data_IF_822038724491
#
_entry.id   IF_822038724491
#
_cell.length_a   1.000
_cell.length_b   1.000
_cell.length_c   1.000
_cell.angle_alpha   90.00
_cell.angle_beta   90.00
_cell.angle_gamma   90.00
#
_symmetry.space_group_name_H-M   'P 1'
#
loop_
_entity.id
_entity.type
_entity.pdbx_description
1 polymer ?
#
# COMPACT_ATOMS: atom_id res chain seq x y z
N UNK A 1 7.81 -30.23 22.80
CA UNK A 1 7.80 -29.22 21.36
C UNK A 1 6.02 -29.91 21.03
N UNK A 2 5.12 -29.15 21.15
CA UNK A 2 3.89 -29.42 20.80
C UNK A 2 3.79 -28.50 19.54
N UNK A 3 3.64 -29.12 18.40
CA UNK A 3 3.08 -28.28 17.17
C UNK A 3 1.82 -27.57 17.86
N UNK A 4 1.60 -26.77 17.83
CA UNK A 4 0.35 -25.79 17.89
C UNK A 4 0.02 -25.46 16.03
N UNK A 5 -0.94 -26.87 15.93
CA UNK A 5 -1.42 -26.89 14.30
C UNK A 5 -2.48 -25.74 14.75
N UNK A 6 -2.40 -24.15 14.20
CA UNK A 6 -3.25 -22.99 14.20
C UNK A 6 -4.70 -23.40 13.18
N UNK A 7 -5.67 -23.26 13.65
CA UNK A 7 -6.85 -23.26 12.86
C UNK A 7 -6.74 -21.74 12.23
N UNK A 8 -6.20 -22.27 10.57
CA UNK A 8 -6.62 -20.89 9.58
C UNK A 8 -8.47 -20.92 9.61
N UNK A 9 -8.76 -19.31 10.21
CA UNK A 9 -10.06 -19.28 9.86
C UNK A 9 -10.64 -19.23 9.07
N UNK A 10 -11.40 -20.70 8.95
CA UNK A 10 -11.91 -20.92 7.63
C UNK A 10 -13.01 -20.06 6.75
N UNK A 11 -13.51 -18.83 8.06
CA UNK A 11 -14.81 -18.20 7.24
C UNK A 11 -14.24 -16.57 7.06
N UNK A 12 -12.54 -16.68 7.95
CA UNK A 12 -12.42 -14.67 7.44
C UNK A 12 -12.49 -14.83 6.04
N UNK A 13 -13.20 -13.75 5.62
CA UNK A 13 -12.68 -13.17 4.31
C UNK A 13 -11.40 -13.18 3.77
N UNK A 14 -10.35 -13.82 2.53
CA UNK A 14 -9.46 -13.92 2.34
C UNK A 14 -8.20 -13.28 2.76
N UNK A 15 -8.96 -11.48 2.05
CA UNK A 15 -8.55 -10.30 2.69
C UNK A 15 -7.96 -9.90 4.49
N UNK A 16 -8.76 -10.71 5.10
CA UNK A 16 -8.48 -10.57 7.00
C UNK A 16 -6.88 -11.67 6.68
N UNK A 17 -7.41 -12.57 6.71
CA UNK A 17 -6.03 -13.89 6.88
C UNK A 17 -4.58 -13.17 6.34
N UNK A 18 -4.80 -12.37 4.94
CA UNK A 18 -3.93 -11.88 4.26
C UNK A 18 -3.12 -10.62 5.02
N UNK A 19 -4.30 -10.13 5.72
CA UNK A 19 -3.92 -8.60 6.35
C UNK A 19 -2.92 -9.45 7.90
N UNK A 20 -3.73 -10.56 8.12
CA UNK A 20 -2.82 -11.08 10.03
C UNK A 20 -1.59 -11.08 9.30
N UNK A 21 -1.10 -11.93 8.02
CA UNK A 21 -0.46 -12.29 7.36
C UNK A 21 1.10 -11.36 7.55
N UNK A 22 0.22 -10.21 6.61
CA UNK A 22 1.00 -8.88 6.38
C UNK A 22 1.40 -8.14 8.23
N UNK A 23 0.72 -7.97 9.02
CA UNK A 23 0.88 -7.31 10.17
C UNK A 23 1.84 -8.19 11.07
N UNK A 24 1.79 -9.61 11.03
CA UNK A 24 2.80 -10.61 11.42
C UNK A 24 4.28 -10.33 10.89
N UNK A 25 4.64 -10.48 9.32
CA UNK A 25 5.69 -10.18 9.18
C UNK A 25 6.21 -8.45 9.28
N UNK A 26 5.49 -7.39 9.28
CA UNK A 26 5.90 -6.35 8.96
C UNK A 26 6.02 -6.17 10.75
N UNK A 27 5.37 -6.64 11.94
CA UNK A 27 6.25 -7.21 13.01
C UNK A 27 7.15 -7.16 13.46
N UNK A 28 7.43 -8.63 13.01
CA UNK A 28 8.72 -9.42 12.89
C UNK A 28 10.16 -8.40 12.43
N UNK A 29 9.64 -7.65 11.25
CA UNK A 29 10.96 -6.94 10.88
C UNK A 29 11.22 -5.28 12.12
N UNK A 30 10.40 -5.26 12.71
CA UNK A 30 10.52 -4.39 13.99
C UNK A 30 11.25 -5.31 15.50
N UNK A 31 11.17 -6.83 15.07
CA UNK A 31 12.10 -7.27 16.44
C UNK A 31 11.08 -8.25 17.33
N UNK A 32 9.90 -8.46 16.81
CA UNK A 32 8.77 -8.99 17.45
C UNK A 32 9.03 -10.33 17.28
N UNK A 33 8.78 -11.24 18.73
CA UNK A 33 9.33 -12.34 18.04
C UNK A 33 7.80 -13.31 17.39
N UNK A 34 7.53 -14.23 17.15
CA UNK A 34 6.57 -14.99 16.27
C UNK A 34 5.24 -14.77 17.06
N UNK A 35 5.29 -15.08 18.43
CA UNK A 35 4.25 -15.52 19.26
C UNK A 35 3.72 -13.41 19.24
N UNK A 36 4.27 -12.77 19.84
CA UNK A 36 3.96 -11.26 19.90
C UNK A 36 3.75 -10.63 18.24
N UNK A 37 4.18 -11.20 17.34
CA UNK A 37 3.78 -10.33 16.30
C UNK A 37 2.40 -11.12 15.62
N UNK A 38 2.16 -12.61 15.99
CA UNK A 38 1.36 -13.14 15.47
C UNK A 38 -0.07 -12.16 16.48
N UNK A 39 -0.20 -12.21 17.09
CA UNK A 39 -0.79 -11.70 18.98
C UNK A 39 -1.16 -10.16 18.23
N UNK A 40 0.10 -9.32 17.78
CA UNK A 40 -0.42 -8.06 16.86
C UNK A 40 -1.01 -8.18 15.74
N UNK A 41 -0.98 -8.99 14.91
CA UNK A 41 -1.57 -9.13 13.74
C UNK A 41 -2.67 -9.14 14.04
N UNK A 42 -3.40 -10.42 14.79
CA UNK A 42 -4.94 -10.41 15.71
C UNK A 42 -5.68 -9.37 16.07
N UNK A 43 -4.84 -8.89 17.17
CA UNK A 43 -5.65 -7.65 17.55
C UNK A 43 -5.75 -6.17 16.67
N UNK A 44 -5.07 -6.12 15.67
CA UNK A 44 -5.09 -5.06 14.60
C UNK A 44 -6.60 -5.65 14.00
N UNK A 45 -6.51 -6.90 13.41
CA UNK A 45 -7.30 -7.51 12.61
C UNK A 45 -9.33 -7.47 13.29
N UNK A 46 -8.80 -7.35 14.93
CA UNK A 46 -9.67 -7.21 15.63
C UNK A 46 -10.88 -6.21 15.87
N UNK A 47 -9.56 -5.22 15.75
CA UNK A 47 -9.99 -3.90 16.09
C UNK A 47 -10.53 -3.21 14.68
N UNK A 48 -9.97 -3.47 13.45
CA UNK A 48 -10.89 -3.14 12.30
C UNK A 48 -11.82 -3.91 12.15
N UNK A 49 -12.12 -4.97 12.29
CA UNK A 49 -13.25 -5.61 12.28
C UNK A 49 -14.46 -4.89 13.27
N UNK A 50 -14.02 -4.64 14.53
CA UNK A 50 -14.91 -3.78 15.28
C UNK A 50 -15.29 -2.02 14.78
N UNK A 51 -14.52 -1.38 13.95
CA UNK A 51 -14.62 -0.51 13.68
C UNK A 51 -14.95 -0.26 12.55
N UNK A 52 -14.84 -1.13 11.33
CA UNK A 52 -15.59 -1.45 10.38
C UNK A 52 -16.81 -2.26 9.70
N UNK A 53 -17.22 -2.92 10.87
CA UNK A 53 -18.26 -3.90 11.07
C UNK A 53 -19.90 -3.00 10.42
N UNK A 54 -19.95 -3.65 8.73
CA UNK A 54 -21.11 -3.54 8.04
C UNK A 54 -21.23 -2.69 7.12
N UNK A 55 -19.42 -1.86 7.51
CA UNK A 55 -19.22 -1.10 6.14
C UNK A 55 -18.70 -1.36 4.64
N UNK A 56 -18.87 -1.38 3.17
CA UNK A 56 -18.54 -1.84 2.43
C UNK A 56 -16.91 -1.21 2.38
N UNK A 57 -15.81 -1.77 2.03
CA UNK A 57 -14.43 -1.55 2.16
C UNK A 57 -13.98 -1.05 0.44
N UNK A 58 -14.00 0.46 -0.02
CA UNK A 58 -13.11 -0.31 -1.23
C UNK A 58 -11.70 0.31 -1.43
N UNK A 59 -10.43 -0.59 -1.77
CA UNK A 59 -9.31 -0.30 -2.29
C UNK A 59 -9.03 0.38 -2.99
N UNK A 60 -9.44 0.93 -3.32
CA UNK A 60 -8.89 2.00 -4.50
C UNK A 60 -7.32 1.39 -4.72
N UNK A 61 -6.62 1.77 -5.75
CA UNK A 61 -5.24 1.70 -6.20
C UNK A 61 -4.30 2.73 -5.65
N UNK A 62 -4.11 3.66 -4.31
CA UNK A 62 -4.03 4.60 -3.92
C UNK A 62 -3.55 4.75 -2.45
N UNK A 63 -2.95 3.60 -2.18
CA UNK A 63 -2.74 4.19 -0.84
C UNK A 63 -1.54 5.36 -0.81
N UNK A 64 -1.73 6.12 0.03
CA UNK A 64 -1.14 7.56 0.22
C UNK A 64 0.43 7.72 0.21
N UNK A 65 0.37 8.22 -1.37
CA UNK A 65 1.22 9.07 -1.18
C UNK A 65 2.94 9.07 -0.76
N UNK A 66 4.04 7.84 -1.28
CA UNK A 66 4.94 7.72 -1.74
C UNK A 66 5.37 7.85 -2.82
N UNK A 67 5.76 8.81 -3.62
CA UNK A 67 6.26 8.31 -5.18
C UNK A 67 6.78 6.99 -5.36
N UNK A 68 6.16 6.08 -5.94
CA UNK A 68 6.71 4.94 -6.25
C UNK A 68 8.41 5.22 -6.96
N UNK A 69 9.12 4.52 -6.94
CA UNK A 69 10.29 4.74 -7.88
C UNK A 69 9.79 4.61 -9.51
N UNK A 70 8.92 4.21 -10.26
CA UNK A 70 8.44 4.29 -11.47
C UNK A 70 7.90 5.58 -11.69
N UNK A 71 7.04 6.13 -10.50
CA UNK A 71 6.14 7.30 -10.37
C UNK A 71 7.00 8.59 -11.14
N UNK A 72 8.60 8.41 -10.43
CA UNK A 72 9.40 9.40 -10.42
C UNK A 72 10.41 9.32 -12.21
N UNK A 73 10.53 7.65 -12.26
CA UNK A 73 11.29 7.54 -13.49
C UNK A 73 10.39 7.93 -14.64
N UNK A 74 9.09 8.15 -14.38
CA UNK A 74 7.88 8.26 -15.31
C UNK A 74 8.01 10.24 -15.89
N UNK A 75 7.98 10.64 -14.55
CA UNK A 75 8.04 11.76 -14.53
C UNK A 75 9.29 12.82 -15.35
N UNK A 76 10.84 12.11 -15.10
CA UNK A 76 11.95 12.25 -15.54
C UNK A 76 11.76 12.32 -17.02
N UNK A 77 11.40 10.90 -17.28
CA UNK A 77 11.37 10.60 -18.60
C UNK A 77 10.49 11.34 -19.96
N UNK A 78 9.40 12.00 -19.08
CA UNK A 78 8.10 12.56 -19.60
C UNK A 78 8.50 14.14 -20.49
N UNK A 79 8.84 13.81 -21.79
CA UNK A 79 9.28 15.03 -22.66
C UNK A 79 8.19 15.95 -23.09
N UNK A 80 6.88 15.98 -23.09
CA UNK A 80 5.51 16.45 -23.04
C UNK A 80 4.53 16.30 -24.25
N UNK A 81 4.84 15.24 -25.12
CA UNK A 81 4.17 14.41 -25.98
C UNK A 81 4.62 12.84 -25.94
N UNK A 82 5.03 12.79 -25.28
CA UNK A 82 5.45 11.16 -25.42
C UNK A 82 4.64 9.97 -23.96
N UNK A 83 3.32 10.75 -23.52
CA UNK A 83 2.36 9.80 -23.54
C UNK A 83 1.94 8.56 -23.56
N UNK A 84 1.97 8.29 -25.11
CA UNK A 84 1.56 6.69 -25.78
C UNK A 84 3.04 5.87 -25.46
N UNK A 85 3.68 6.54 -26.11
CA UNK A 85 5.09 5.66 -25.57
C UNK A 85 5.49 5.26 -24.10
N UNK A 86 5.47 6.05 -23.27
CA UNK A 86 5.15 5.76 -21.27
C UNK A 86 4.49 5.03 -21.33
N UNK A 87 3.28 4.90 -21.70
CA UNK A 87 1.61 4.09 -21.61
C UNK A 87 2.08 2.26 -22.11
N UNK A 88 2.85 2.53 -23.04
CA UNK A 88 3.34 1.27 -23.67
C UNK A 88 4.66 0.50 -22.86
N UNK A 89 5.83 1.36 -22.42
CA UNK A 89 6.69 1.47 -21.53
C UNK A 89 6.18 0.61 -20.42
N UNK A 90 5.28 1.33 -19.52
CA UNK A 90 5.24 0.83 -18.15
C UNK A 90 3.99 0.03 -18.31
N UNK A 91 3.64 -0.60 -19.01
CA UNK A 91 1.97 -0.94 -18.96
C UNK A 91 1.03 -0.50 -18.22
N UNK A 92 0.66 0.71 -18.60
CA UNK A 92 -0.18 1.12 -18.05
C UNK A 92 -0.94 2.32 -19.07
N UNK A 93 -1.90 2.91 -18.14
CA UNK A 93 -3.24 3.31 -19.29
C UNK A 93 -2.56 4.87 -19.51
N UNK A 94 -2.70 5.59 -20.47
CA UNK A 94 -2.35 7.04 -20.62
C UNK A 94 -3.02 7.99 -19.54
N UNK A 95 -4.21 7.64 -19.24
CA UNK A 95 -5.05 8.40 -17.86
C UNK A 95 -4.18 8.08 -16.79
N UNK A 96 -3.63 7.23 -16.88
CA UNK A 96 -2.68 7.23 -15.24
C UNK A 96 -1.52 7.68 -15.53
N UNK A 97 -1.02 7.63 -16.71
CA UNK A 97 0.12 9.05 -16.53
C UNK A 97 0.16 10.14 -16.96
N UNK A 98 -1.10 10.30 -16.87
CA UNK A 98 -1.40 12.05 -16.55
C UNK A 98 -1.54 11.99 -15.13
N UNK A 99 -2.53 11.10 -13.93
CA UNK A 99 -2.52 11.34 -12.47
C UNK A 99 -1.10 10.98 -12.38
N UNK A 100 0.08 10.15 -12.55
CA UNK A 100 0.85 10.54 -12.13
C UNK A 100 1.54 11.32 -12.26
N UNK A 101 1.71 12.40 -13.68
CA UNK A 101 2.13 14.01 -13.54
C UNK A 101 1.97 14.87 -13.12
N UNK A 102 0.48 14.50 -12.51
CA UNK A 102 -0.17 15.47 -11.51
C UNK A 102 0.60 15.43 -10.29
N UNK A 103 0.20 14.00 -9.52
CA UNK A 103 0.71 13.91 -8.10
C UNK A 103 1.82 14.10 -8.00
N UNK A 104 3.08 14.16 -9.27
CA UNK A 104 4.45 14.12 -8.63
C UNK A 104 4.44 16.19 -8.85
N UNK A 105 4.03 16.60 -9.43
CA UNK A 105 4.04 18.34 -9.47
C UNK A 105 3.13 18.53 -7.98
N UNK A 106 2.33 17.93 -7.62
CA UNK A 106 2.23 18.17 -6.66
C UNK A 106 2.64 18.39 -5.35
N UNK A 107 3.46 17.53 -5.39
CA UNK A 107 4.43 16.62 -4.26
C UNK A 107 6.13 17.91 -4.15
N UNK A 108 5.72 17.76 -5.54
CA UNK A 108 7.38 18.99 -5.73
C UNK A 108 7.26 20.39 -5.45
N UNK A 109 5.82 20.82 -5.74
CA UNK A 109 5.75 22.38 -5.25
C UNK A 109 5.01 22.22 -3.79
N UNK A 110 4.86 20.59 -2.52
CA UNK A 110 4.84 21.28 -1.83
C UNK A 110 5.79 21.01 -0.79
N UNK A 111 6.97 20.61 -1.03
CA UNK A 111 8.35 20.11 -0.85
C UNK A 111 9.16 21.45 -1.08
N UNK A 112 9.17 22.40 -2.21
CA UNK A 112 9.56 23.53 -2.61
C UNK A 112 9.46 24.60 -1.61
N UNK A 113 8.21 24.29 -1.25
CA UNK A 113 7.41 25.70 -0.32
C UNK A 113 7.67 25.14 1.34
N UNK A 114 7.89 23.78 1.51
CA UNK A 114 7.95 23.66 2.66
C UNK A 114 9.69 23.92 3.08
N UNK A 115 10.39 23.84 1.78
CA UNK A 115 11.97 24.50 2.34
C UNK A 115 12.24 26.32 2.20
N UNK A 116 11.12 26.54 2.15
CA UNK A 116 11.46 28.17 2.04
C UNK A 116 10.82 29.03 3.51
N UNK A 117 10.47 27.72 4.84
CA UNK A 117 9.60 28.15 6.07
C UNK A 117 10.91 27.72 7.28
#
# INVERSE_FOLDING_TARGET
>A
MTQVQRPKPHDAPEMLADLMDAGAAIAREFGLDDEQADELALRIVEQLENDWRGQQLYFGSTTKMRLSKRDLDIFREFTGNNVPELAAKYKVSAVWIYAVLRRVREQTTTDAQQALL
#
